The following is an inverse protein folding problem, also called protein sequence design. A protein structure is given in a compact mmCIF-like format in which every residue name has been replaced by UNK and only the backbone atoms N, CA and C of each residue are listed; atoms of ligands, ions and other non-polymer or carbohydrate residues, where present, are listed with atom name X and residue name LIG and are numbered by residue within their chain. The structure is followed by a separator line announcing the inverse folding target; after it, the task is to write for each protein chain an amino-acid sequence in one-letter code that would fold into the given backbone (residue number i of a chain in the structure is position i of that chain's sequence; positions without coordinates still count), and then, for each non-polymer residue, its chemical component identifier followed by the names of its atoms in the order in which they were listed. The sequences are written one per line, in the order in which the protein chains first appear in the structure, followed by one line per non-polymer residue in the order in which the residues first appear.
data_IF_423885338190
#
_entry.id   IF_423885338190
#
_cell.length_a   1.000
_cell.length_b   1.000
_cell.length_c   1.000
_cell.angle_alpha   90.00
_cell.angle_beta   90.00
_cell.angle_gamma   90.00
#
_symmetry.space_group_name_H-M   'P 1'
#
loop_
_entity.id
_entity.type
_entity.pdbx_description
1 polymer ?
#
# COMPACT_ATOMS: atom_id res chain seq x y z
N UNK A 1 42.49 4.03 -6.66
CA UNK A 1 41.01 4.69 -6.63
C UNK A 1 39.81 3.75 -6.60
N UNK A 2 40.25 2.07 -6.03
CA UNK A 2 39.01 1.74 -5.27
C UNK A 2 38.32 1.44 -4.71
N UNK A 3 38.88 1.80 -3.64
CA UNK A 3 38.39 2.40 -2.20
C UNK A 3 36.87 2.78 -2.40
N UNK A 4 36.56 3.58 -3.18
CA UNK A 4 34.68 4.07 -3.12
C UNK A 4 34.14 2.98 -3.74
N UNK A 5 34.24 2.21 -4.69
CA UNK A 5 33.51 1.32 -5.03
C UNK A 5 33.56 0.01 -4.09
N UNK A 6 34.42 -0.34 -3.17
CA UNK A 6 34.23 -1.47 -2.53
C UNK A 6 33.74 -1.30 -1.24
N UNK A 7 33.47 0.05 -1.07
CA UNK A 7 32.63 0.97 0.03
C UNK A 7 31.09 1.13 -0.29
N UNK A 8 30.89 1.32 -1.39
CA UNK A 8 29.87 1.09 -1.94
C UNK A 8 28.76 -0.36 -2.37
N UNK A 9 29.94 -1.12 -2.83
CA UNK A 9 29.85 -3.07 -2.16
C UNK A 9 28.98 -3.34 -1.43
N UNK A 10 30.21 -2.93 -0.19
CA UNK A 10 29.65 -3.14 1.48
C UNK A 10 28.16 -2.87 1.39
N UNK A 11 28.03 -1.73 1.43
CA UNK A 11 27.16 -1.25 1.47
C UNK A 11 26.01 -1.58 1.12
N UNK A 12 25.69 -1.86 0.11
CA UNK A 12 24.52 -3.07 -0.87
C UNK A 12 24.57 -4.26 -0.26
N UNK A 13 25.69 -5.05 0.19
CA UNK A 13 25.25 -6.24 0.88
C UNK A 13 24.42 -6.32 2.45
N UNK A 14 25.15 -5.34 2.85
CA UNK A 14 24.37 -4.40 3.64
C UNK A 14 22.84 -4.62 4.21
N UNK A 15 23.04 -3.65 3.77
CA UNK A 15 21.20 -3.36 2.74
C UNK A 15 20.48 -4.69 2.62
N UNK A 16 20.84 -5.14 1.47
CA UNK A 16 20.29 -6.68 1.43
C UNK A 16 19.79 -7.44 2.52
N UNK A 17 21.03 -7.41 3.13
CA UNK A 17 21.14 -8.56 4.76
C UNK A 17 19.93 -7.78 5.34
N UNK A 18 19.93 -6.91 5.48
CA UNK A 18 19.14 -5.93 6.56
C UNK A 18 17.47 -6.49 5.82
N UNK A 19 16.79 -6.03 4.89
CA UNK A 19 15.70 -6.16 3.84
C UNK A 19 15.67 -7.82 4.50
N UNK A 20 16.18 -8.52 4.33
CA UNK A 20 16.16 -10.27 4.29
C UNK A 20 15.87 -10.07 6.19
N UNK A 21 16.41 -9.92 6.61
CA UNK A 21 16.11 -10.10 7.88
C UNK A 21 14.49 -9.92 8.66
N UNK A 22 14.37 -7.82 7.99
CA UNK A 22 13.35 -7.44 8.64
C UNK A 22 12.02 -8.68 7.81
N UNK A 23 12.30 -8.74 6.68
CA UNK A 23 11.35 -9.96 6.12
C UNK A 23 10.77 -11.13 7.14
N UNK A 24 12.60 -11.58 7.37
CA UNK A 24 11.81 -13.00 8.10
C UNK A 24 11.31 -12.57 9.73
N UNK A 25 11.72 -11.44 10.22
CA UNK A 25 11.05 -11.04 11.35
C UNK A 25 9.76 -10.89 11.12
N UNK A 26 8.77 -10.48 10.06
CA UNK A 26 7.42 -9.58 9.46
C UNK A 26 6.80 -10.98 9.89
N UNK A 27 7.41 -12.15 8.87
CA UNK A 27 6.77 -13.63 8.62
C UNK A 27 6.62 -14.23 9.96
N UNK A 28 7.71 -13.93 11.14
CA UNK A 28 8.11 -14.63 12.70
C UNK A 28 6.59 -13.78 13.17
N UNK A 29 6.32 -12.73 13.02
CA UNK A 29 5.06 -11.81 13.92
C UNK A 29 4.01 -12.55 12.92
N UNK A 30 3.80 -13.31 11.83
CA UNK A 30 2.49 -13.18 11.31
C UNK A 30 2.41 -12.72 10.63
N UNK A 31 2.63 -11.76 9.74
CA UNK A 31 2.30 -10.72 8.71
C UNK A 31 3.00 -11.34 7.39
N UNK A 32 1.69 -10.79 6.53
CA UNK A 32 2.03 -11.41 4.83
C UNK A 32 2.22 -9.96 4.09
N UNK A 33 3.27 -10.36 3.29
CA UNK A 33 3.63 -9.01 2.63
C UNK A 33 2.17 -8.90 1.22
N UNK A 34 1.72 -7.73 1.16
CA UNK A 34 1.21 -7.30 0.03
C UNK A 34 1.52 -6.57 -0.59
N UNK A 35 2.07 -7.10 -1.79
CA UNK A 35 2.75 -6.44 -3.07
C UNK A 35 1.60 -5.53 -4.15
N UNK A 36 0.95 -4.27 -4.50
CA UNK A 36 0.00 -4.08 -5.41
C UNK A 36 0.85 -2.71 -5.49
N UNK A 37 0.35 -2.05 -6.80
CA UNK A 37 0.35 -1.05 -7.24
C UNK A 37 -0.77 0.20 -6.91
N UNK A 38 -1.10 1.10 -6.62
CA UNK A 38 -2.47 1.77 -5.92
C UNK A 38 -2.09 3.48 -6.85
N UNK A 39 -2.88 3.90 -7.29
CA UNK A 39 -3.34 5.17 -7.61
C UNK A 39 -2.18 6.29 -6.98
N UNK A 40 -1.30 6.97 -8.06
CA UNK A 40 -0.78 8.69 -7.03
C UNK A 40 -1.91 9.17 -6.00
N UNK A 41 -2.78 9.45 -6.61
CA UNK A 41 -4.24 10.18 -5.89
C UNK A 41 -4.42 9.24 -4.64
N UNK A 42 -4.86 7.89 -4.70
CA UNK A 42 -5.53 7.49 -3.73
C UNK A 42 -4.26 7.21 -2.49
N UNK A 43 -3.21 7.12 -3.11
CA UNK A 43 -2.01 7.40 -2.07
C UNK A 43 -1.78 8.59 -1.23
N UNK A 44 -1.90 9.82 -2.21
CA UNK A 44 -1.76 11.06 -1.82
C UNK A 44 -2.60 11.46 -0.50
N UNK A 45 -4.36 11.07 -0.82
CA UNK A 45 -5.32 11.12 0.45
C UNK A 45 -5.02 9.94 1.38
N UNK A 46 -4.42 8.72 1.27
CA UNK A 46 -3.89 8.24 2.03
C UNK A 46 -2.64 8.47 3.10
N UNK A 47 -2.24 9.51 2.79
CA UNK A 47 -0.97 10.21 3.34
C UNK A 47 -1.81 11.43 4.50
N UNK A 48 -2.33 11.93 3.60
CA UNK A 48 -3.56 13.26 4.39
C UNK A 48 -4.17 12.56 5.27
N UNK A 49 -4.96 11.70 5.17
CA UNK A 49 -6.07 11.00 6.50
C UNK A 49 -4.87 9.85 7.34
N UNK A 50 -3.15 9.60 6.85
CA UNK A 50 -2.55 9.17 7.89
C UNK A 50 -1.81 10.52 9.16
N UNK A 51 -1.73 11.71 8.94
CA UNK A 51 -1.13 12.66 9.00
C UNK A 51 -2.14 13.35 9.83
N UNK A 52 -3.75 13.51 9.64
CA UNK A 52 -4.56 13.88 9.93
C UNK A 52 -4.73 13.37 11.24
N UNK A 53 -4.87 11.51 10.99
CA UNK A 53 -5.55 10.76 12.70
C UNK A 53 -4.16 9.79 12.65
N UNK A 54 -3.42 10.50 13.16
CA UNK A 54 -1.83 10.28 13.77
C UNK A 54 -1.52 8.08 13.21
N UNK A 55 -2.08 7.74 12.52
CA UNK A 55 -2.07 6.37 11.88
C UNK A 55 -1.02 6.23 10.84
N UNK A 56 -0.59 5.11 11.10
CA UNK A 56 0.71 4.58 9.91
C UNK A 56 -0.38 4.12 7.92
N UNK A 57 0.10 4.65 6.94
CA UNK A 57 -0.31 3.94 6.39
C UNK A 57 -0.61 2.38 6.27
N UNK A 58 0.56 1.46 6.64
CA UNK A 58 -0.46 -0.01 6.69
C UNK A 58 -0.95 -0.04 7.61
N UNK A 59 -1.38 0.62 8.16
CA UNK A 59 -3.04 0.82 9.48
C UNK A 59 -4.11 1.00 8.87
N UNK A 60 -3.94 2.01 7.46
CA UNK A 60 -5.08 2.87 7.08
C UNK A 60 -5.18 1.86 5.99
N UNK A 61 -4.25 1.33 5.11
CA UNK A 61 -4.73 0.42 4.03
C UNK A 61 -5.37 -0.97 4.70
N UNK A 62 -5.19 -1.53 5.86
CA UNK A 62 -5.72 -2.60 6.80
C UNK A 62 -7.17 -1.78 6.88
N UNK A 63 -7.55 -0.78 7.14
CA UNK A 63 -8.84 -0.11 7.64
C UNK A 63 -9.93 0.18 6.25
N UNK A 64 -9.02 0.72 5.43
CA UNK A 64 -9.89 0.72 3.95
C UNK A 64 -10.44 -0.93 3.56
N UNK A 65 -9.48 -1.87 3.69
CA UNK A 65 -10.11 -2.93 3.32
C UNK A 65 -11.00 -3.46 3.94
N UNK A 66 -11.11 -3.21 5.56
CA UNK A 66 -11.66 -4.24 6.07
C UNK A 66 -12.93 -3.33 5.90
N UNK A 67 -12.88 -2.06 5.88
CA UNK A 67 -14.40 -1.70 5.85
C UNK A 67 -14.93 -1.48 4.44
N UNK A 68 -14.35 -1.82 3.51
CA UNK A 68 -15.16 -1.75 2.28
C UNK A 68 -16.20 -3.30 2.74
N UNK A 69 -17.76 -3.03 2.39
CA UNK A 69 -18.65 -3.98 1.81
C UNK A 69 -18.33 -4.22 0.50
N UNK A 70 -18.26 -5.85 0.51
CA UNK A 70 -18.37 -6.90 -0.83
C UNK A 70 -19.75 -6.70 -1.43
N UNK A 71 -21.03 -6.00 -1.01
CA UNK A 71 -22.17 -6.09 -1.48
C UNK A 71 -21.96 -4.45 -1.91
N UNK A 72 -21.53 -3.63 -1.51
CA UNK A 72 -21.43 -2.52 -2.18
C UNK A 72 -20.00 -1.70 -2.25
N UNK A 73 -19.48 -2.50 -3.20
CA UNK A 73 -18.03 -2.14 -3.61
C UNK A 73 -17.67 -0.78 -4.40
N UNK A 74 -16.94 0.23 -3.68
CA UNK A 74 -16.34 1.73 -4.60
C UNK A 74 -16.03 1.38 -6.19
N UNK A 75 -16.51 2.37 -7.02
CA UNK A 75 -16.30 2.81 -8.04
C UNK A 75 -15.00 3.20 -8.32
N UNK A 76 -14.20 3.10 -9.40
CA UNK A 76 -12.75 3.58 -9.67
C UNK A 76 -13.29 4.80 -9.60
N UNK A 77 -11.91 5.53 -8.53
CA UNK A 77 -11.99 7.27 -8.82
C UNK A 77 -11.47 7.59 -9.88
N UNK A 78 -11.65 9.03 -10.36
CA UNK A 78 -11.58 9.88 -11.36
C UNK A 78 -10.36 9.55 -11.78
N UNK A 79 -10.43 9.60 -13.02
CA UNK A 79 -8.36 9.69 -13.43
C UNK A 79 -8.00 11.36 -13.29
N UNK A 80 -6.78 11.09 -13.38
CA UNK A 80 -5.76 12.59 -13.02
C UNK A 80 -5.29 12.39 -14.50
N UNK A 81 -5.35 13.10 -15.74
CA UNK A 81 -4.63 13.32 -16.71
C UNK A 81 -3.40 14.33 -16.59
N UNK A 82 -3.18 15.35 -15.75
CA UNK A 82 -2.15 16.02 -15.52
C UNK A 82 -1.54 16.09 -14.01
N UNK A 83 -0.18 16.48 -14.09
CA UNK A 83 0.40 16.53 -12.75
C UNK A 83 1.23 15.90 -12.51
N UNK A 84 1.68 15.76 -10.80
CA UNK A 84 2.09 14.65 -10.37
C UNK A 84 1.65 13.38 -9.34
N UNK A 85 0.30 14.11 -10.12
CA UNK A 85 -1.04 12.62 -8.99
C UNK A 85 -1.31 11.77 -10.55
N UNK A 86 -0.67 12.18 -11.45
CA UNK A 86 -1.05 10.80 -12.54
C UNK A 86 0.04 9.30 -12.13
N UNK A 87 -0.68 8.40 -12.74
CA UNK A 87 -0.50 7.20 -12.85
C UNK A 87 -0.45 6.56 -11.52
N UNK A 88 0.54 5.10 -11.16
CA UNK A 88 0.35 4.69 -10.17
C UNK A 88 1.67 4.63 -9.55
N UNK A 89 1.83 4.06 -8.17
CA UNK A 89 2.99 3.51 -7.39
C UNK A 89 3.02 2.22 -6.79
N UNK A 90 4.18 1.79 -6.58
CA UNK A 90 4.00 0.58 -5.79
C UNK A 90 3.79 0.29 -4.44
N UNK A 91 3.33 -0.32 -3.78
CA UNK A 91 3.39 -0.56 -1.94
C UNK A 91 3.66 -1.74 -1.77
N UNK A 92 4.15 -1.92 -0.35
CA UNK A 92 4.08 -3.65 0.46
C UNK A 92 4.21 -3.41 1.21
N UNK A 93 3.03 -3.39 1.55
CA UNK A 93 2.77 -3.29 3.70
C UNK A 93 2.66 -4.88 3.74
N UNK A 94 3.28 -5.08 5.19
CA UNK A 94 3.19 -5.75 5.77
C UNK A 94 1.75 -6.09 6.71
N UNK A 95 0.82 -6.92 6.25
CA UNK A 95 -0.21 -6.82 6.65
C UNK A 95 -0.60 -7.96 7.63
N UNK A 96 -2.02 -7.88 8.17
CA UNK A 96 -2.76 -9.17 8.55
C UNK A 96 -3.09 -10.24 7.46
N UNK A 97 -2.56 -11.43 7.51
CA UNK A 97 -2.79 -12.78 6.35
C UNK A 97 -4.39 -12.47 6.17
N UNK A 98 -4.92 -11.91 7.26
CA UNK A 98 -6.62 -12.26 7.24
C UNK A 98 -6.99 -10.99 5.96
N UNK A 99 -6.16 -9.66 6.55
CA UNK A 99 -6.86 -8.61 5.21
C UNK A 99 -6.14 -8.61 4.10
N UNK A 100 -4.99 -9.71 4.17
CA UNK A 100 -4.98 -9.85 2.78
C UNK A 100 -5.38 -10.66 1.80
N UNK A 101 -6.29 -11.80 2.19
CA UNK A 101 -6.95 -12.67 1.97
C UNK A 101 -8.70 -11.70 1.83
N UNK A 102 -8.67 -11.15 2.22
CA UNK A 102 -10.06 -10.23 1.78
C UNK A 102 -9.61 -9.22 0.94
N UNK A 103 -8.52 -8.30 0.64
CA UNK A 103 -8.35 -7.41 -0.39
C UNK A 103 -8.64 -8.22 -1.92
N UNK A 104 -7.70 -9.85 -1.25
CA UNK A 104 -7.78 -10.64 -2.95
C UNK A 104 -9.17 -11.22 -3.20
N UNK A 105 -10.04 -11.72 -2.36
CA UNK A 105 -11.35 -11.87 -2.57
C UNK A 105 -12.07 -10.49 -3.48
N UNK A 106 -11.94 -9.34 -3.02
CA UNK A 106 -12.33 -8.13 -3.21
C UNK A 106 -11.94 -7.59 -4.91
N UNK A 107 -10.43 -7.83 -4.77
CA UNK A 107 -10.03 -7.57 -6.64
C UNK A 107 -10.32 -8.65 -7.36
N UNK A 108 -10.85 -9.58 -6.94
CA UNK A 108 -11.47 -10.07 -7.96
C UNK A 108 -12.56 -9.33 -8.67
N UNK A 109 -13.31 -8.61 -7.78
CA UNK A 109 -14.08 -8.02 -8.65
C UNK A 109 -14.19 -6.49 -9.29
N UNK A 110 -12.68 -6.43 -9.75
CA UNK A 110 -12.21 -5.65 -10.24
C UNK A 110 -11.00 -6.15 -11.78
N UNK A 111 -11.01 -5.14 -12.38
CA UNK A 111 -10.37 -5.32 -13.65
C UNK A 111 -9.03 -5.42 -13.19
N UNK A 112 -8.51 -4.83 -12.35
CA UNK A 112 -6.71 -5.47 -11.86
C UNK A 112 -6.73 -4.92 -10.40
N UNK A 113 -5.65 -5.68 -10.08
CA UNK A 113 -5.44 -4.61 -8.05
C UNK A 113 -5.03 -3.99 -8.00
N UNK A 114 -4.54 -3.17 -8.85
CA UNK A 114 -4.10 -1.58 -9.40
C UNK A 114 -5.68 -1.29 -8.81
N UNK A 115 -6.86 -1.00 -10.01
CA UNK A 115 -8.01 -0.45 -9.57
C UNK A 115 -8.86 -0.70 -8.89
N UNK A 116 -8.33 -1.99 -7.91
CA UNK A 116 -8.81 -2.49 -6.59
C UNK A 116 -8.73 -1.66 -5.53
N UNK A 117 -7.10 -1.43 -5.23
CA UNK A 117 -6.65 -1.00 -4.08
C UNK A 117 -7.12 0.55 -4.25
N UNK A 118 -6.61 1.05 -5.35
CA UNK A 118 -6.85 2.45 -5.16
C UNK A 118 -8.52 2.85 -5.19
N UNK A 119 -9.26 2.20 -5.62
CA UNK A 119 -10.67 2.45 -5.56
C UNK A 119 -11.38 2.33 -3.98
N UNK A 120 -10.58 1.16 -2.95
CA UNK A 120 -10.96 0.55 -2.24
C UNK A 120 -10.23 1.95 -1.00
N UNK A 121 -9.14 2.17 -0.99
CA UNK A 121 -8.68 3.40 -0.38
C UNK A 121 -8.95 4.76 -0.54
N UNK A 122 -9.22 5.41 -1.80
CA UNK A 122 -10.06 6.24 -2.36
C UNK A 122 -11.11 6.50 -1.19
N UNK A 123 -12.36 5.76 -1.90
CA UNK A 123 -13.33 5.78 -1.34
C UNK A 123 -13.64 5.54 0.26
N UNK A 124 -12.45 5.10 1.29
CA UNK A 124 -12.36 5.04 2.73
C UNK A 124 -12.04 6.60 2.94
N UNK A 125 -10.89 7.15 2.19
CA UNK A 125 -10.52 8.62 2.42
C UNK A 125 -11.62 9.53 2.18
N UNK A 126 -12.06 9.16 1.22
CA UNK A 126 -13.52 9.80 0.66
C UNK A 126 -14.62 10.11 2.08
N UNK A 127 -14.60 8.73 2.71
CA UNK A 127 -15.80 8.92 3.75
C UNK A 127 -15.50 9.76 5.20
N UNK A 128 -14.07 9.41 5.42
CA UNK A 128 -13.33 9.60 6.37
C UNK A 128 -13.22 11.65 6.18
N UNK A 129 -13.27 12.06 5.30
CA UNK A 129 -13.58 13.34 4.86
C UNK A 129 -14.70 14.20 4.89
N UNK A 130 -15.47 13.00 5.04
CA UNK A 130 -17.38 13.21 5.10
C UNK A 130 -17.51 13.36 5.93
N UNK A 131 -17.13 12.75 7.71
CA UNK A 131 -17.05 12.58 8.86
C UNK A 131 -16.55 13.96 9.43
#
# INVERSE_FOLDING_TARGET
MKAPERIKFRHKAKTKARQAMFRTRQREKGLALLQVRISRLAHAKACEQCEQNGITLTELYQLAINNTDPNQLPEKHPEVMEGDLVGARQISPWIDPEVAETFEKLATNYRNRTIAMSAIVYAYCARCEAE
#
